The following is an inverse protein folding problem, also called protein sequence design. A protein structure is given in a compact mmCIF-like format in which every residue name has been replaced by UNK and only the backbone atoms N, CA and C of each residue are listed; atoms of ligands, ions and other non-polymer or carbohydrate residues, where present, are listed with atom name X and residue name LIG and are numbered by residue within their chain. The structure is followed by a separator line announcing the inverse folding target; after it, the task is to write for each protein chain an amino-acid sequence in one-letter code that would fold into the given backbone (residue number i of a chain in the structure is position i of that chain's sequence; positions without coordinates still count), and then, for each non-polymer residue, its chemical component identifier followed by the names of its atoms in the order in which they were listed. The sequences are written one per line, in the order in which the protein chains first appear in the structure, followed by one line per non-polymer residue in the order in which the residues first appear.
data_IF_889736398964
#
_entry.id   IF_889736398964
#
_cell.length_a   1.000
_cell.length_b   1.000
_cell.length_c   1.000
_cell.angle_alpha   90.00
_cell.angle_beta   90.00
_cell.angle_gamma   90.00
#
_symmetry.space_group_name_H-M   'P 1'
#
loop_
_entity.id
_entity.type
_entity.pdbx_description
1 polymer ?
#
# COMPACT_ATOMS: atom_id res chain seq x y z
N UNK A 1 -11.46 26.30 -2.94
CA UNK A 1 -10.04 26.10 -3.33
C UNK A 1 -9.02 26.39 -2.05
N UNK A 2 -9.01 27.37 -1.93
CA UNK A 2 -8.02 28.08 -1.04
C UNK A 2 -8.21 27.13 0.37
N UNK A 3 -9.37 26.47 0.98
CA UNK A 3 -9.32 25.73 1.72
C UNK A 3 -8.80 24.08 1.98
N UNK A 4 -8.85 23.51 1.18
CA UNK A 4 -8.06 22.75 0.54
C UNK A 4 -6.61 22.83 0.67
N UNK A 5 -6.08 23.39 0.09
CA UNK A 5 -4.66 23.73 -0.14
C UNK A 5 -4.40 23.75 1.15
N UNK A 6 -5.05 24.58 2.52
CA UNK A 6 -4.21 24.85 3.36
C UNK A 6 -4.78 23.40 4.40
N UNK A 7 -5.62 22.68 3.93
CA UNK A 7 -5.48 21.10 4.74
C UNK A 7 -4.87 19.94 4.23
N UNK A 8 -4.36 20.27 2.81
CA UNK A 8 -3.14 20.05 2.51
C UNK A 8 -2.11 19.61 3.19
N UNK A 9 -1.36 21.72 3.46
CA UNK A 9 -0.20 21.46 4.40
C UNK A 9 -0.47 21.26 6.20
N UNK A 10 -1.84 20.84 6.44
CA UNK A 10 -1.96 20.60 8.04
C UNK A 10 -1.89 19.31 7.62
N UNK A 11 -1.65 18.27 6.59
CA UNK A 11 -2.13 16.90 6.46
C UNK A 11 -0.96 15.71 7.13
N UNK A 12 -1.12 15.68 8.67
CA UNK A 12 0.19 15.11 9.09
C UNK A 12 0.87 14.34 8.26
N UNK A 13 0.49 13.43 7.62
CA UNK A 13 0.84 12.53 6.54
C UNK A 13 1.96 12.86 5.64
N UNK A 14 1.89 14.07 4.85
CA UNK A 14 1.94 14.96 4.12
C UNK A 14 3.46 15.49 5.20
N UNK A 15 3.81 16.12 6.47
CA UNK A 15 4.16 16.84 6.77
C UNK A 15 5.57 15.54 7.35
N UNK A 16 4.72 14.45 7.56
CA UNK A 16 6.01 13.19 8.59
C UNK A 16 6.39 12.98 6.92
N UNK A 17 6.05 12.70 5.61
CA UNK A 17 7.02 12.29 4.31
C UNK A 17 7.92 13.25 3.84
N UNK A 18 7.23 14.62 4.32
CA UNK A 18 8.88 15.92 3.71
C UNK A 18 9.50 15.94 4.75
N UNK A 19 9.55 15.74 5.73
CA UNK A 19 10.20 15.58 7.10
C UNK A 19 11.32 14.46 7.10
N UNK A 20 10.75 13.06 6.30
CA UNK A 20 11.28 11.57 6.18
C UNK A 20 12.32 12.33 4.97
N UNK A 21 11.66 12.41 3.68
CA UNK A 21 12.58 13.09 2.59
C UNK A 21 13.59 13.90 3.00
N UNK A 22 13.35 15.23 3.47
CA UNK A 22 14.29 15.82 4.20
C UNK A 22 15.70 15.48 5.12
N UNK A 23 15.64 14.80 5.74
CA UNK A 23 16.32 13.77 6.79
C UNK A 23 17.32 12.68 5.56
N UNK A 24 16.13 12.11 4.73
CA UNK A 24 17.16 11.21 3.66
C UNK A 24 18.12 11.71 2.84
N UNK A 25 16.83 13.08 2.26
CA UNK A 25 18.22 13.74 1.26
C UNK A 25 19.69 14.58 1.99
N UNK A 26 19.52 15.09 3.58
CA UNK A 26 20.78 15.45 4.11
C UNK A 26 21.47 14.39 4.58
N UNK A 27 21.09 13.12 4.51
CA UNK A 27 21.74 12.12 5.07
C UNK A 27 21.70 12.27 6.54
N UNK A 28 20.61 12.60 7.78
CA UNK A 28 20.66 12.97 8.62
C UNK A 28 20.19 11.55 9.43
N UNK A 29 21.22 11.18 10.44
CA UNK A 29 20.36 10.15 11.02
C UNK A 29 20.15 10.55 12.30
N UNK A 30 18.44 10.08 12.44
CA UNK A 30 17.93 10.00 13.76
C UNK A 30 18.93 9.11 14.93
N UNK A 31 19.35 9.68 16.17
CA UNK A 31 19.73 9.16 17.44
C UNK A 31 18.90 7.81 17.69
N UNK A 32 19.62 7.26 18.03
CA UNK A 32 19.35 5.31 18.60
C UNK A 32 18.03 5.51 19.12
N UNK A 33 18.09 6.37 20.32
CA UNK A 33 16.81 6.30 21.05
C UNK A 33 15.03 6.79 20.33
N UNK A 34 15.53 7.72 19.67
CA UNK A 34 14.52 8.47 18.69
C UNK A 34 14.33 7.41 17.68
N UNK A 35 15.03 6.23 17.22
CA UNK A 35 14.44 6.06 15.86
C UNK A 35 14.00 4.32 16.37
N UNK A 36 14.38 3.74 17.97
CA UNK A 36 13.96 2.77 18.83
C UNK A 36 11.82 3.16 18.78
N UNK A 37 11.84 4.76 19.52
CA UNK A 37 10.41 4.86 20.00
C UNK A 37 9.58 4.85 18.68
N UNK A 38 10.32 5.93 17.54
CA UNK A 38 10.09 5.44 16.71
C UNK A 38 8.96 4.49 15.71
N UNK A 39 9.89 3.33 15.61
CA UNK A 39 9.71 1.80 15.02
C UNK A 39 8.49 1.30 16.34
N UNK A 40 8.35 1.35 17.86
CA UNK A 40 7.87 1.06 18.66
C UNK A 40 6.03 1.69 18.14
N UNK A 41 6.47 2.77 18.05
CA UNK A 41 5.20 3.73 17.60
C UNK A 41 4.78 2.98 16.21
N UNK A 42 5.12 2.84 15.21
CA UNK A 42 5.17 2.68 13.67
C UNK A 42 4.79 0.94 14.40
N UNK A 43 4.74 0.28 14.63
CA UNK A 43 4.25 -1.36 14.93
C UNK A 43 3.04 -1.16 16.25
N UNK A 44 2.68 -0.16 16.69
CA UNK A 44 1.33 0.00 17.36
C UNK A 44 0.41 0.50 16.88
N UNK A 45 0.79 1.52 15.97
CA UNK A 45 -0.09 1.94 14.56
C UNK A 45 -0.60 0.93 13.74
N UNK A 46 0.59 0.07 13.01
CA UNK A 46 -0.28 -0.61 12.07
C UNK A 46 -1.03 -1.71 12.80
N UNK A 47 -0.50 -2.38 14.07
CA UNK A 47 -1.59 -3.22 14.46
C UNK A 47 -2.47 -2.31 15.30
N UNK A 48 -2.70 -1.44 15.59
CA UNK A 48 -4.13 -0.31 15.88
C UNK A 48 -4.81 -0.30 14.50
N UNK A 49 -4.17 0.13 13.20
CA UNK A 49 -4.91 -0.14 12.26
C UNK A 49 -5.75 -1.15 11.58
N UNK A 50 -5.27 -2.12 12.07
CA UNK A 50 -5.78 -3.35 11.49
C UNK A 50 -6.83 -3.90 12.39
N UNK A 51 -6.79 -3.69 13.65
CA UNK A 51 -7.57 -3.74 14.83
C UNK A 51 -9.16 -3.04 14.23
N UNK A 52 -8.70 -1.22 13.57
CA UNK A 52 -10.22 -0.59 13.31
C UNK A 52 -10.64 -1.10 12.17
N UNK A 53 -9.56 -1.76 10.68
CA UNK A 53 -9.90 -2.21 10.10
C UNK A 53 -11.05 -3.12 9.68
N UNK A 54 -10.20 -4.58 10.63
CA UNK A 54 -11.78 -5.14 11.29
C UNK A 54 -12.73 -5.28 12.22
N UNK A 55 -12.53 -4.18 12.82
CA UNK A 55 -14.06 -3.71 13.45
C UNK A 55 -14.68 -3.06 12.63
N UNK A 56 -13.84 -2.34 11.70
CA UNK A 56 -14.96 -1.59 10.67
C UNK A 56 -15.43 -2.30 9.88
N UNK A 57 -14.95 -3.72 9.49
CA UNK A 57 -15.59 -4.75 8.71
C UNK A 57 -16.98 -5.38 8.81
N UNK A 58 -17.80 -5.44 8.09
CA UNK A 58 -19.30 -5.64 7.88
C UNK A 58 -19.42 -6.38 6.74
N UNK A 59 -20.04 -7.61 7.38
CA UNK A 59 -20.62 -8.69 6.80
C UNK A 59 -21.43 -8.17 5.29
N UNK A 60 -22.30 -7.40 6.13
CA UNK A 60 -23.60 -7.37 4.90
C UNK A 60 -23.06 -5.90 3.86
N UNK A 61 -22.48 -5.13 4.20
CA UNK A 61 -21.62 -4.28 3.18
C UNK A 61 -21.09 -4.50 2.72
N UNK A 62 -20.17 -5.79 2.99
CA UNK A 62 -19.34 -7.02 1.76
C UNK A 62 -20.16 -7.20 0.79
N UNK A 63 -21.07 -7.91 1.35
CA UNK A 63 -22.28 -8.54 0.05
C UNK A 63 -22.91 -6.99 -0.72
N UNK A 64 -23.27 -6.62 -0.05
CA UNK A 64 -23.87 -5.30 -0.42
C UNK A 64 -23.15 -4.64 -1.72
N UNK A 65 -21.97 -4.60 -1.74
CA UNK A 65 -21.13 -3.73 -2.47
C UNK A 65 -19.79 -5.03 -3.38
N UNK A 66 -20.18 -6.09 -3.42
CA UNK A 66 -19.16 -6.96 -3.17
C UNK A 66 -18.56 -6.85 -4.99
N UNK A 67 -19.82 -6.30 -6.50
CA UNK A 67 -19.26 -6.07 -7.56
C UNK A 67 -18.12 -4.59 -7.74
N UNK A 68 -18.34 -3.69 -6.75
CA UNK A 68 -17.03 -2.86 -6.37
C UNK A 68 -15.74 -3.00 -5.95
N UNK A 69 -16.38 -4.47 -4.87
CA UNK A 69 -14.81 -4.81 -4.10
C UNK A 69 -14.63 -5.64 -5.13
N UNK A 70 -14.76 -6.57 -6.00
CA UNK A 70 -14.33 -7.69 -7.04
C UNK A 70 -13.30 -6.52 -7.60
N UNK A 71 -13.97 -5.81 -8.61
CA UNK A 71 -13.64 -4.69 -9.55
C UNK A 71 -12.38 -4.38 -9.53
N UNK A 72 -12.53 -3.60 -7.65
CA UNK A 72 -11.05 -3.33 -7.42
C UNK A 72 -9.70 -4.28 -6.87
N UNK A 73 -10.34 -5.41 -6.54
CA UNK A 73 -9.10 -6.38 -6.43
C UNK A 73 -8.44 -6.55 -7.95
N UNK A 74 -9.38 -7.38 -8.82
CA UNK A 74 -8.87 -7.47 -10.58
C UNK A 74 -8.05 -6.12 -11.08
N UNK A 75 -8.71 -4.66 -10.70
CA UNK A 75 -7.94 -3.38 -11.19
C UNK A 75 -6.59 -3.78 -10.58
N UNK A 76 -6.18 -3.92 -8.83
CA UNK A 76 -5.39 -3.35 -8.13
C UNK A 76 -4.38 -4.52 -8.27
N UNK A 77 -4.72 -5.88 -7.74
CA UNK A 77 -3.97 -6.68 -7.88
C UNK A 77 -3.54 -7.74 -9.63
N UNK A 78 -3.78 -7.50 -9.99
CA UNK A 78 -3.85 -7.48 -11.80
C UNK A 78 -4.16 -6.89 -12.68
N UNK A 79 -4.95 -6.04 -13.38
CA UNK A 79 -4.33 -5.33 -13.93
C UNK A 79 -3.26 -4.13 -13.87
N UNK A 80 -3.05 -3.65 -12.61
CA UNK A 80 -1.99 -2.66 -12.33
C UNK A 80 -0.59 -3.43 -12.46
N UNK A 81 -0.33 -4.67 -11.43
CA UNK A 81 1.42 -5.41 -11.82
C UNK A 81 1.23 -5.51 -13.26
N UNK A 82 0.11 -6.30 -14.14
CA UNK A 82 0.37 -6.14 -15.59
C UNK A 82 0.97 -5.10 -16.59
N UNK A 83 0.06 -4.30 -16.01
CA UNK A 83 0.61 -2.89 -17.00
C UNK A 83 2.39 -2.13 -16.08
N UNK A 84 2.54 -2.43 -14.90
CA UNK A 84 4.05 -2.53 -14.52
C UNK A 84 4.50 -3.49 -15.48
N UNK A 85 4.56 -4.57 -15.56
CA UNK A 85 5.73 -5.53 -16.14
C UNK A 85 5.84 -5.13 -17.63
N UNK A 86 4.47 -5.19 -18.28
CA UNK A 86 4.50 -4.37 -19.44
C UNK A 86 5.97 -3.41 -20.14
N UNK A 87 5.29 -2.16 -19.18
CA UNK A 87 6.26 -0.89 -18.94
C UNK A 87 7.10 -1.25 -18.71
N UNK A 88 7.71 -2.29 -17.67
CA UNK A 88 8.85 -3.01 -17.33
C UNK A 88 10.04 -3.18 -18.84
N UNK A 89 8.95 -4.22 -19.35
CA UNK A 89 9.98 -4.39 -20.82
C UNK A 89 10.09 -3.39 -21.68
N UNK A 90 9.43 -3.04 -21.69
CA UNK A 90 9.45 -1.46 -23.20
C UNK A 90 10.28 -0.93 -22.50
N UNK A 91 10.65 -0.51 -21.21
CA UNK A 91 11.26 0.52 -20.89
C UNK A 91 13.50 -0.57 -20.60
N UNK A 92 13.33 -1.67 -20.79
CA UNK A 92 14.02 -2.45 -20.70
C UNK A 92 14.86 -2.30 -19.53
N UNK A 93 13.94 -2.39 -18.54
CA UNK A 93 14.40 -2.55 -17.17
C UNK A 93 15.49 -3.66 -16.54
N UNK A 94 15.92 -3.94 -15.80
CA UNK A 94 17.13 -4.52 -14.86
C UNK A 94 16.17 -5.82 -14.76
N UNK A 95 16.26 -6.93 -14.30
CA UNK A 95 15.64 -7.43 -13.45
C UNK A 95 15.30 -7.50 -12.24
N UNK A 96 16.39 -7.23 -11.41
CA UNK A 96 16.21 -6.76 -10.02
C UNK A 96 15.27 -5.30 -9.93
N UNK A 97 15.04 -4.70 -10.89
CA UNK A 97 14.49 -3.59 -10.99
C UNK A 97 12.99 -3.54 -11.56
N UNK A 98 12.83 -4.40 -12.44
CA UNK A 98 12.10 -4.99 -12.79
C UNK A 98 10.70 -6.15 -11.58
N UNK A 99 11.76 -6.83 -11.37
CA UNK A 99 11.21 -7.56 -9.62
C UNK A 99 10.45 -6.30 -8.82
N UNK A 100 11.31 -5.59 -8.28
CA UNK A 100 10.92 -4.45 -7.56
C UNK A 100 9.51 -3.88 -7.72
N UNK A 101 9.56 -3.46 -9.26
CA UNK A 101 8.67 -2.84 -9.90
C UNK A 101 6.95 -3.25 -9.85
N UNK A 102 7.69 -4.59 -10.22
CA UNK A 102 5.83 -5.29 -10.09
C UNK A 102 5.62 -5.90 -8.39
N UNK A 103 6.30 -6.20 -8.20
CA UNK A 103 6.20 -6.22 -6.45
C UNK A 103 5.35 -5.50 -5.81
N UNK A 104 5.87 -3.92 -6.15
CA UNK A 104 5.23 -2.67 -5.71
C UNK A 104 4.01 -2.84 -6.36
N UNK A 105 3.70 -2.89 -7.50
CA UNK A 105 2.40 -2.55 -8.44
C UNK A 105 1.34 -3.83 -7.79
N UNK A 106 2.26 -5.20 -7.59
CA UNK A 106 1.43 -6.15 -6.54
C UNK A 106 0.42 -5.97 -5.35
N UNK A 107 1.03 -4.73 -4.66
CA UNK A 107 0.79 -4.81 -3.08
C UNK A 107 -0.91 -4.24 -2.76
N UNK A 108 -1.47 -4.33 -1.92
CA UNK A 108 -2.69 -4.08 -1.56
C UNK A 108 -2.88 -2.57 -1.39
N UNK A 109 -4.11 -2.19 -1.34
CA UNK A 109 -3.91 -0.44 -0.80
C UNK A 109 -3.50 -0.55 0.60
N UNK A 110 -3.03 0.54 0.61
CA UNK A 110 -2.33 1.43 1.75
C UNK A 110 -3.24 1.16 2.92
N UNK A 111 -2.70 1.14 4.52
CA UNK A 111 -3.33 1.12 5.28
C UNK A 111 -3.58 2.44 5.41
N UNK A 112 -2.86 3.62 5.33
CA UNK A 112 -3.38 4.72 4.99
C UNK A 112 -4.39 5.75 4.58
N UNK A 113 -5.33 4.99 3.34
CA UNK A 113 -6.08 5.09 2.81
C UNK A 113 -7.61 5.16 3.51
N UNK A 114 -7.75 3.90 4.86
CA UNK A 114 -8.62 4.13 5.56
C UNK A 114 -8.70 5.74 6.47
N UNK A 115 -7.60 5.79 7.14
CA UNK A 115 -7.59 6.92 8.08
C UNK A 115 -8.03 8.12 7.01
N UNK A 116 -7.06 8.24 6.20
CA UNK A 116 -7.59 9.35 5.39
C UNK A 116 -9.28 9.69 4.90
N UNK A 117 -9.60 8.61 4.37
CA UNK A 117 -11.29 8.29 4.47
C UNK A 117 -12.07 8.76 5.39
N UNK A 118 -11.72 8.54 6.52
CA UNK A 118 -12.20 8.32 7.88
C UNK A 118 -12.16 10.06 8.06
N UNK A 119 -10.80 10.56 8.32
CA UNK A 119 -11.02 11.69 8.41
C UNK A 119 -11.34 13.04 7.53
N UNK A 120 -11.65 12.45 5.91
CA UNK A 120 -12.21 13.36 5.67
C UNK A 120 -13.86 13.11 4.96
N UNK A 121 -14.74 12.44 6.42
CA UNK A 121 -15.97 11.95 6.21
C UNK A 121 -16.54 11.07 4.66
N UNK A 122 -15.74 10.59 4.36
CA UNK A 122 -15.93 9.27 2.99
C UNK A 122 -16.29 7.91 3.86
N UNK A 123 -16.62 7.10 2.74
CA UNK A 123 -17.00 5.66 3.67
C UNK A 123 -15.69 5.28 3.64
N UNK A 124 -15.09 4.90 4.87
CA UNK A 124 -14.10 4.36 5.54
C UNK A 124 -14.41 2.78 5.70
N UNK A 125 -16.06 2.45 6.26
CA UNK A 125 -15.86 0.92 5.98
C UNK A 125 -15.59 0.09 4.92
N UNK A 126 -16.43 1.02 3.95
CA UNK A 126 -16.17 0.54 2.47
C UNK A 126 -14.73 0.27 1.78
N UNK A 127 -13.73 1.01 2.39
CA UNK A 127 -12.27 1.04 2.39
C UNK A 127 -11.97 -0.31 3.23
N UNK A 128 -11.86 -0.54 4.66
CA UNK A 128 -11.79 -1.52 5.45
C UNK A 128 -12.04 -2.99 4.59
N UNK A 129 -13.11 -2.63 3.99
CA UNK A 129 -13.74 -4.09 3.37
C UNK A 129 -12.83 -4.65 1.80
N UNK A 130 -12.55 -3.62 1.28
CA UNK A 130 -11.76 -3.46 0.21
C UNK A 130 -10.81 -3.92 0.46
N UNK A 131 -9.71 -2.99 1.54
CA UNK A 131 -8.47 -2.97 1.33
C UNK A 131 -8.27 -4.68 2.35
N UNK A 132 -9.08 -4.98 3.36
CA UNK A 132 -9.41 -6.27 4.21
C UNK A 132 -9.37 -7.66 2.88
N UNK A 133 -10.21 -7.45 2.08
CA UNK A 133 -10.59 -8.45 0.75
C UNK A 133 -9.06 -8.31 -0.29
N UNK A 134 -8.18 -6.95 -0.37
CA UNK A 134 -7.37 -7.10 -1.05
C UNK A 134 -6.42 -7.78 -0.26
N UNK A 135 -6.01 -7.24 0.80
CA UNK A 135 -5.21 -8.30 1.53
C UNK A 135 -4.43 -10.13 1.97
N UNK A 136 -6.42 -10.54 1.52
CA UNK A 136 -6.61 -11.66 1.42
C UNK A 136 -6.39 -12.34 0.30
N UNK A 137 -6.30 -11.80 -0.87
CA UNK A 137 -6.70 -12.42 -2.40
C UNK A 137 -4.67 -11.83 -2.78
N UNK A 138 -4.15 -10.79 -2.02
CA UNK A 138 -2.65 -10.62 -2.10
C UNK A 138 -1.83 -12.04 -1.45
N UNK A 139 -2.39 -12.18 -0.63
CA UNK A 139 -1.80 -13.90 0.01
C UNK A 139 -2.26 -14.91 -1.22
N UNK A 140 -2.83 -14.66 -1.97
CA UNK A 140 -2.68 -15.88 -2.93
C UNK A 140 -1.61 -15.31 -4.54
N UNK A 141 -2.01 -13.93 -4.79
CA UNK A 141 -1.85 -13.35 -5.90
C UNK A 141 -0.20 -13.12 -5.93
N UNK A 142 0.35 -12.58 -4.76
CA UNK A 142 1.80 -12.22 -4.68
C UNK A 142 2.47 -13.22 -4.71
N UNK A 143 2.70 -14.35 -3.69
CA UNK A 143 3.48 -15.86 -4.46
C UNK A 143 3.46 -15.80 -6.05
N UNK A 144 2.27 -15.99 -6.45
CA UNK A 144 2.45 -16.32 -8.05
C UNK A 144 3.06 -15.03 -8.96
N UNK A 145 2.99 -14.05 -8.36
CA UNK A 145 3.52 -13.01 -9.29
C UNK A 145 5.26 -12.68 -8.76
N UNK A 146 5.55 -12.86 -7.66
CA UNK A 146 7.01 -13.46 -7.44
C UNK A 146 7.74 -14.86 -7.89
N UNK A 147 6.46 -15.55 -8.13
CA UNK A 147 7.24 -16.94 -9.11
C UNK A 147 7.66 -16.23 -10.70
N UNK A 148 6.33 -15.64 -10.67
CA UNK A 148 6.35 -15.16 -12.48
C UNK A 148 7.69 -14.29 -12.93
N UNK A 149 7.85 -13.33 -11.80
CA UNK A 149 8.65 -12.30 -12.00
C UNK A 149 10.03 -12.45 -11.98
N UNK A 150 10.31 -13.51 -10.53
CA UNK A 150 11.67 -12.95 -9.96
C UNK A 150 12.27 -14.61 -10.08
N UNK A 151 11.43 -15.71 -10.26
CA UNK A 151 12.18 -16.97 -10.44
C UNK A 151 12.44 -17.04 -11.40
N UNK A 152 12.13 -16.76 -12.72
CA UNK A 152 12.96 -16.51 -13.86
C UNK A 152 14.04 -15.79 -13.81
N UNK A 153 13.89 -14.71 -13.07
CA UNK A 153 15.51 -13.71 -13.16
C UNK A 153 16.92 -14.11 -12.60
N UNK A 154 15.96 -14.80 -11.15
CA UNK A 154 16.97 -15.42 -10.33
C UNK A 154 18.27 -16.53 -10.58
N UNK A 155 17.82 -17.03 -11.94
CA UNK A 155 18.90 -17.82 -12.45
C UNK A 155 19.01 -19.58 -12.26
N UNK A 156 18.00 -19.70 -10.70
CA UNK A 156 18.37 -20.85 -9.93
C UNK A 156 17.86 -22.36 -10.42
N UNK A 157 17.41 -21.74 -11.89
CA UNK A 157 16.85 -23.69 -13.44
C UNK A 157 17.93 -23.34 -14.35
N UNK A 158 19.04 -22.80 -14.11
CA UNK A 158 20.61 -23.45 -15.21
C UNK A 158 21.46 -23.90 -14.58
#
# INVERSE_FOLDING_TARGET
MQKVLLQVFKNPLIIATLLGLLFNVFGLRLPVFLTASLKSLENASLAAGLLCIGASLTLRDLKAKFALISACIVQRLLIVPLIAWTAALVFGLDKLSLGVLVLFAALPTAQSCYVMTASMGGDAPAVANVTTMQTLSAMLTLPIWTAYVLLPASGLIQ
#
